data_IF_590022447320
#
_entry.id   IF_590022447320
#
_cell.length_a   1.000
_cell.length_b   1.000
_cell.length_c   1.000
_cell.angle_alpha   90.00
_cell.angle_beta   90.00
_cell.angle_gamma   90.00
#
_symmetry.space_group_name_H-M   'P 1'
#
loop_
_entity.id
_entity.type
_entity.pdbx_description
1 polymer ?
#
# COMPACT_ATOMS: atom_id res chain seq x y z
N UNK A 1 -34.93 57.12 48.54
CA UNK A 1 -33.55 57.95 47.39
C UNK A 1 -33.18 56.38 47.17
N UNK A 2 -32.93 56.18 45.73
CA UNK A 2 -32.72 55.02 45.11
C UNK A 2 -31.15 54.03 46.32
N UNK A 3 -31.35 52.47 45.80
CA UNK A 3 -31.50 51.56 44.83
C UNK A 3 -30.23 51.75 43.91
N UNK A 4 -29.49 51.19 44.12
CA UNK A 4 -28.76 50.30 42.94
C UNK A 4 -27.65 49.31 43.77
N UNK A 5 -28.19 48.24 43.90
CA UNK A 5 -26.83 46.97 44.36
C UNK A 5 -26.23 46.22 43.24
N UNK A 6 -24.93 46.52 43.26
CA UNK A 6 -24.60 45.57 42.12
C UNK A 6 -24.18 43.96 42.23
N UNK A 7 -24.98 43.54 41.15
CA UNK A 7 -25.17 42.31 41.43
C UNK A 7 -23.20 42.02 40.76
N UNK A 8 -22.62 40.86 41.79
CA UNK A 8 -21.35 40.19 40.92
C UNK A 8 -21.93 39.37 40.00
N UNK A 9 -21.28 39.41 38.49
CA UNK A 9 -21.43 38.42 37.36
C UNK A 9 -20.40 37.53 37.84
N UNK A 10 -20.44 36.32 38.12
CA UNK A 10 -19.33 35.63 38.25
C UNK A 10 -19.54 34.74 37.09
N UNK A 11 -18.10 34.97 35.76
CA UNK A 11 -18.32 34.34 34.79
C UNK A 11 -17.58 32.96 35.05
N UNK A 12 -18.12 32.11 35.13
CA UNK A 12 -17.61 30.56 34.85
C UNK A 12 -17.34 30.23 33.49
N UNK A 13 -15.79 30.69 32.90
CA UNK A 13 -15.37 29.63 32.42
C UNK A 13 -15.22 28.25 32.06
N UNK A 14 -15.33 28.10 31.47
CA UNK A 14 -15.54 26.26 30.87
C UNK A 14 -14.24 26.64 29.75
N UNK A 15 -13.34 26.11 30.49
CA UNK A 15 -12.15 25.58 29.54
C UNK A 15 -12.32 24.55 28.79
N UNK A 16 -12.64 24.14 27.51
CA UNK A 16 -12.35 23.24 26.64
C UNK A 16 -11.25 22.70 27.02
N UNK A 17 -10.73 21.29 27.55
CA UNK A 17 -9.75 20.56 27.63
C UNK A 17 -9.68 20.08 26.26
N UNK A 18 -8.84 20.73 25.75
CA UNK A 18 -8.21 19.56 24.46
C UNK A 18 -7.76 18.26 25.24
N UNK A 19 -8.40 17.14 24.94
CA UNK A 19 -8.03 16.03 25.10
C UNK A 19 -6.81 16.35 24.34
N UNK A 20 -5.61 15.20 25.16
CA UNK A 20 -4.52 14.49 24.14
C UNK A 20 -5.04 13.14 23.37
N UNK A 21 -5.23 13.78 21.72
CA UNK A 21 -5.16 12.94 21.25
C UNK A 21 -4.34 11.67 20.59
N UNK A 22 -3.92 10.92 21.42
CA UNK A 22 -3.07 10.16 21.32
C UNK A 22 -2.76 9.54 19.99
N UNK A 23 -2.19 10.50 19.22
CA UNK A 23 -1.56 10.13 17.80
C UNK A 23 -0.76 8.48 17.49
N UNK A 24 -1.49 7.69 17.40
CA UNK A 24 -0.48 6.35 17.36
C UNK A 24 0.07 6.69 16.06
N UNK A 25 1.50 6.03 16.46
CA UNK A 25 2.76 6.72 16.03
C UNK A 25 3.07 5.56 14.70
N UNK A 26 2.66 6.04 13.39
CA UNK A 26 2.61 5.23 12.08
C UNK A 26 4.14 4.97 12.64
N UNK A 27 4.22 3.72 12.06
CA UNK A 27 5.55 3.05 11.69
C UNK A 27 5.58 2.93 9.99
N UNK A 28 6.79 2.64 9.94
CA UNK A 28 7.43 2.08 8.23
C UNK A 28 7.76 0.84 8.50
N UNK A 29 7.63 -0.02 7.20
CA UNK A 29 8.27 -1.04 6.74
C UNK A 29 8.72 -0.90 5.68
N UNK A 30 9.69 -1.05 5.12
CA UNK A 30 10.63 -1.08 3.51
C UNK A 30 10.60 -2.56 3.14
N UNK A 31 9.78 -2.55 2.29
CA UNK A 31 9.12 -3.31 1.46
C UNK A 31 10.30 -3.87 0.27
N UNK A 32 11.10 -4.68 -0.05
CA UNK A 32 12.35 -4.88 -1.04
C UNK A 32 11.58 -5.47 -2.36
N UNK A 33 11.21 -5.47 -3.37
CA UNK A 33 10.99 -6.42 -4.21
C UNK A 33 12.28 -6.76 -4.76
N UNK A 34 12.49 -7.98 -4.67
CA UNK A 34 13.70 -9.08 -5.55
C UNK A 34 13.99 -8.83 -7.04
N UNK A 35 12.56 -8.79 -7.66
CA UNK A 35 12.36 -8.72 -9.10
C UNK A 35 13.06 -7.24 -9.78
N UNK A 36 12.06 -6.27 -9.43
CA UNK A 36 12.97 -4.81 -9.92
C UNK A 36 14.16 -4.07 -9.26
N UNK A 37 14.45 -4.87 -7.63
CA UNK A 37 15.74 -4.23 -7.04
C UNK A 37 15.06 -3.16 -6.57
N UNK A 38 13.63 -2.31 -6.75
CA UNK A 38 13.40 -1.65 -5.99
C UNK A 38 12.26 -1.72 -4.42
N UNK A 39 12.35 -0.83 -4.22
CA UNK A 39 12.03 -0.54 -2.80
C UNK A 39 11.23 0.26 -2.28
N UNK A 40 10.12 0.20 -1.51
CA UNK A 40 8.86 1.06 -1.34
C UNK A 40 8.38 0.97 0.20
N UNK A 41 8.59 2.90 0.93
CA UNK A 41 8.15 2.61 1.89
C UNK A 41 6.59 1.95 2.37
N UNK A 42 5.84 1.27 3.04
CA UNK A 42 4.94 1.50 3.46
C UNK A 42 3.90 1.74 4.90
N UNK A 43 4.01 2.89 5.43
CA UNK A 43 3.63 3.14 6.30
C UNK A 43 2.48 2.08 7.05
N UNK A 44 2.63 2.44 8.28
CA UNK A 44 1.44 1.28 8.94
C UNK A 44 1.18 1.57 10.62
N UNK A 45 -0.16 1.22 11.08
CA UNK A 45 -0.38 1.22 12.30
C UNK A 45 -0.97 0.24 12.56
N UNK A 46 -0.39 -0.34 13.94
CA UNK A 46 -0.94 -2.03 14.49
C UNK A 46 -1.49 -1.41 15.91
N UNK A 47 -2.66 -2.26 16.29
CA UNK A 47 -3.17 -1.92 17.69
C UNK A 47 -2.79 -2.45 18.77
N UNK A 48 -2.51 -3.91 18.64
CA UNK A 48 -1.95 -4.94 19.31
C UNK A 48 -1.42 -5.93 18.45
N UNK A 49 -0.20 -5.51 18.69
CA UNK A 49 0.87 -6.99 18.37
C UNK A 49 2.00 -6.02 17.18
N UNK A 50 2.75 -6.91 16.58
CA UNK A 50 3.90 -6.08 15.87
C UNK A 50 3.91 -6.91 14.50
N UNK A 51 4.05 -6.42 13.30
CA UNK A 51 4.39 -6.84 12.07
C UNK A 51 6.07 -7.17 12.29
N UNK A 52 6.21 -8.56 11.90
CA UNK A 52 7.65 -9.07 11.85
C UNK A 52 8.15 -8.82 10.39
N UNK A 53 7.35 -9.40 9.23
CA UNK A 53 7.83 -9.38 8.17
C UNK A 53 6.92 -8.80 6.71
N UNK A 54 7.20 -8.08 5.73
CA UNK A 54 6.21 -7.54 4.58
C UNK A 54 6.75 -8.02 3.11
N UNK A 55 6.49 -8.67 2.47
CA UNK A 55 6.96 -9.52 1.19
C UNK A 55 5.77 -9.49 -0.15
N UNK A 56 6.63 -9.40 -0.85
CA UNK A 56 5.56 -9.53 -2.14
C UNK A 56 5.79 -10.72 -3.10
N UNK A 57 4.51 -10.71 -3.43
CA UNK A 57 4.30 -12.24 -4.14
C UNK A 57 3.49 -11.82 -5.47
N UNK A 58 4.93 -12.21 -6.48
CA UNK A 58 4.20 -12.19 -7.96
C UNK A 58 3.61 -13.17 -8.10
N UNK A 59 3.37 -13.85 -8.43
CA UNK A 59 2.84 -15.37 -8.34
C UNK A 59 0.97 -15.08 -7.71
N UNK A 60 0.86 -14.68 -6.73
CA UNK A 60 -0.69 -14.14 -6.13
C UNK A 60 -0.97 -12.87 -6.28
N UNK A 61 0.28 -11.74 -7.02
CA UNK A 61 -0.33 -10.69 -7.18
C UNK A 61 -0.74 -9.66 -5.46
N UNK A 62 -0.03 -10.31 -4.65
CA UNK A 62 -0.20 -9.93 -2.78
C UNK A 62 0.71 -9.64 -2.58
N UNK A 63 0.31 -8.63 -1.26
CA UNK A 63 1.02 -8.58 -0.07
C UNK A 63 1.07 -9.06 1.08
N UNK A 64 2.27 -9.84 1.24
CA UNK A 64 1.87 -10.83 2.67
C UNK A 64 2.90 -10.03 3.64
N UNK A 65 1.70 -9.90 4.66
CA UNK A 65 2.14 -8.95 6.08
C UNK A 65 2.39 -10.30 7.08
N UNK A 66 3.45 -10.50 7.71
CA UNK A 66 3.59 -11.41 8.59
C UNK A 66 3.61 -10.76 9.88
N UNK A 67 2.47 -10.83 10.81
CA UNK A 67 2.32 -10.56 11.98
C UNK A 67 2.28 -11.49 13.37
N UNK A 68 2.63 -10.66 14.75
CA UNK A 68 2.00 -11.61 15.60
C UNK A 68 1.48 -10.47 16.48
N UNK A 69 -0.57 -11.35 16.57
CA UNK A 69 -1.18 -10.51 17.41
C UNK A 69 -1.68 -10.77 18.27
N UNK A 70 -1.11 -9.87 19.45
CA UNK A 70 -1.26 -10.00 21.14
C UNK A 70 -2.45 -9.89 21.51
N UNK A 71 -3.70 -8.92 20.87
CA UNK A 71 -4.63 -9.53 21.09
C UNK A 71 -5.77 -8.74 20.13
N UNK A 72 -6.74 -8.95 20.18
CA UNK A 72 -7.82 -8.52 18.70
C UNK A 72 -7.46 -6.57 19.05
N UNK A 73 -7.40 -6.67 17.43
CA UNK A 73 -7.36 -4.71 17.29
C UNK A 73 -7.22 -4.84 15.47
N UNK A 74 -6.79 -3.44 15.53
CA UNK A 74 -6.89 -3.16 13.25
C UNK A 74 -5.26 -3.23 12.84
N UNK A 75 -5.10 -3.66 12.25
CA UNK A 75 -3.91 -3.67 10.93
C UNK A 75 -4.37 -1.87 9.99
N UNK A 76 -3.30 -0.89 9.58
CA UNK A 76 -4.18 0.11 8.83
C UNK A 76 -2.23 0.11 8.05
N UNK A 77 -2.27 -0.21 6.64
CA UNK A 77 -1.63 -0.89 5.96
C UNK A 77 -1.69 1.14 4.77
N UNK A 78 -1.07 1.52 4.52
CA UNK A 78 -0.74 2.50 3.38
C UNK A 78 0.30 1.94 2.51
N UNK A 79 0.05 1.25 1.33
CA UNK A 79 0.48 0.99 0.03
C UNK A 79 0.42 1.78 -1.03
N UNK A 80 1.99 2.25 -1.53
CA UNK A 80 2.07 3.04 -3.10
C UNK A 80 1.35 2.29 -3.45
N UNK A 81 0.91 2.22 -5.14
CA UNK A 81 -0.03 2.03 -6.22
C UNK A 81 1.13 1.51 -6.86
N UNK A 82 2.42 2.29 -7.12
CA UNK A 82 3.48 1.62 -7.40
C UNK A 82 4.09 -0.17 -7.39
N UNK A 83 3.76 0.25 -5.39
CA UNK A 83 4.18 -1.65 -5.09
C UNK A 83 3.24 -2.24 -5.65
N UNK A 84 1.53 -2.31 -5.31
CA UNK A 84 0.62 -3.03 -5.65
C UNK A 84 -0.78 -2.19 -5.55
N UNK A 85 -1.70 -2.50 -6.90
CA UNK A 85 -2.81 -2.28 -7.33
C UNK A 85 -4.03 -2.95 -7.52
N UNK A 86 -4.94 -2.86 -7.39
CA UNK A 86 -5.77 -3.36 -8.12
C UNK A 86 -7.05 -2.50 -9.22
N UNK A 87 -6.97 -2.70 -10.47
CA UNK A 87 -7.64 -2.38 -11.49
C UNK A 87 -8.42 -2.94 -12.15
N UNK A 88 -9.76 -2.47 -12.80
CA UNK A 88 -10.64 -2.90 -13.51
C UNK A 88 -9.86 -2.08 -15.18
N UNK A 89 -8.79 -2.70 -16.04
CA UNK A 89 -8.46 -1.60 -16.92
C UNK A 89 -8.21 -0.42 -16.59
N UNK A 90 -8.90 0.83 -16.80
CA UNK A 90 -8.04 1.85 -16.27
C UNK A 90 -9.23 2.21 -15.49
N UNK A 91 -10.08 1.49 -14.66
CA UNK A 91 -10.92 2.25 -13.37
C UNK A 91 -10.28 1.56 -12.24
N UNK A 92 -10.17 1.99 -10.77
CA UNK A 92 -9.95 1.55 -9.81
C UNK A 92 -11.01 -0.04 -9.52
N UNK A 93 -10.11 -0.76 -8.89
CA UNK A 93 -11.30 -1.97 -8.33
C UNK A 93 -10.55 -1.74 -6.70
N UNK A 94 -11.59 -2.90 -6.15
CA UNK A 94 -10.96 -3.27 -4.88
C UNK A 94 -10.06 -4.39 -4.67
N UNK A 95 -9.37 -4.09 -3.54
CA UNK A 95 -8.20 -5.56 -3.04
C UNK A 95 -9.04 -6.30 -2.27
N UNK A 96 -8.56 -7.46 -2.22
CA UNK A 96 -8.87 -8.66 -1.50
C UNK A 96 -8.11 -8.79 -0.05
N UNK A 97 -8.96 -9.41 1.03
CA UNK A 97 -7.76 -9.36 2.33
C UNK A 97 -7.86 -10.36 3.25
N UNK A 98 -7.35 -10.64 3.29
CA UNK A 98 -7.04 -12.28 3.67
C UNK A 98 -6.25 -12.30 5.59
N UNK A 99 -7.04 -12.94 6.09
CA UNK A 99 -6.52 -13.12 7.81
C UNK A 99 -6.47 -14.08 8.13
N UNK A 100 -5.33 -15.32 8.21
CA UNK A 100 -4.76 -16.48 7.87
C UNK A 100 -5.66 -17.24 7.06
N UNK A 101 -5.63 -16.43 5.67
CA UNK A 101 -5.78 -17.24 4.55
C UNK A 101 -7.67 -17.50 4.42
N UNK A 102 -8.60 -16.65 5.32
CA UNK A 102 -9.46 -16.47 5.52
C UNK A 102 -10.32 -15.19 5.11
N UNK A 103 -11.12 -14.89 4.24
CA UNK A 103 -11.48 -13.68 3.49
C UNK A 103 -12.40 -12.80 4.90
N UNK A 104 -11.98 -11.76 4.55
CA UNK A 104 -12.64 -10.67 5.77
C UNK A 104 -12.93 -9.39 5.15
N UNK A 105 -13.49 -8.76 5.82
CA UNK A 105 -14.33 -7.17 5.50
C UNK A 105 -13.19 -6.04 6.05
N UNK A 106 -13.03 -5.21 4.93
CA UNK A 106 -12.17 -4.33 5.45
C UNK A 106 -12.48 -3.31 4.85
N UNK A 107 -11.83 -2.07 5.15
CA UNK A 107 -12.08 -0.16 4.69
C UNK A 107 -10.87 0.33 3.66
N UNK A 108 -11.13 0.46 2.73
CA UNK A 108 -10.08 1.08 1.60
C UNK A 108 -10.27 2.22 1.73
N UNK A 109 -9.49 3.17 1.73
CA UNK A 109 -9.54 4.58 0.87
C UNK A 109 -8.08 4.99 -0.14
N UNK A 110 -8.41 5.47 -1.10
CA UNK A 110 -7.72 5.40 -2.83
C UNK A 110 -6.95 6.73 -2.47
N UNK A 111 -6.04 7.39 -2.97
CA UNK A 111 -5.68 8.00 -3.80
C UNK A 111 -4.72 8.16 -4.99
N UNK A 112 -4.04 8.84 -5.61
CA UNK A 112 -4.07 8.77 -6.57
C UNK A 112 -2.36 8.30 -7.02
N UNK A 113 -1.94 8.38 -5.48
CA UNK A 113 -0.43 7.67 -5.49
C UNK A 113 -0.46 5.84 -4.34
N UNK A 114 -1.75 6.54 -3.61
CA UNK A 114 -1.25 5.60 -2.33
C UNK A 114 -2.89 4.57 -2.35
N UNK A 115 -3.11 3.64 -1.43
CA UNK A 115 -4.07 2.79 -0.87
C UNK A 115 -3.83 2.55 0.23
N UNK A 116 -4.56 3.47 0.99
CA UNK A 116 -5.03 2.47 2.45
C UNK A 116 -5.58 1.59 2.68
N UNK A 117 -5.80 0.33 3.49
CA UNK A 117 -6.58 -0.72 3.86
C UNK A 117 -6.28 -0.82 5.36
N UNK A 118 -7.32 -0.59 5.97
CA UNK A 118 -7.66 -0.79 7.23
C UNK A 118 -8.34 -2.66 8.16
N UNK A 119 -7.87 -3.73 8.26
CA UNK A 119 -8.73 -4.53 8.77
C UNK A 119 -8.73 -4.99 10.30
N UNK A 120 -9.39 -5.68 10.17
CA UNK A 120 -9.75 -5.96 11.61
C UNK A 120 -8.93 -7.55 11.98
N UNK A 121 -7.46 -7.94 13.07
CA UNK A 121 -6.69 -8.32 13.17
C UNK A 121 -7.29 -9.28 14.73
N UNK A 122 -7.73 -10.55 14.75
CA UNK A 122 -7.72 -10.87 16.08
C UNK A 122 -6.60 -11.60 16.52
N UNK A 123 -6.58 -11.74 17.84
CA UNK A 123 -5.46 -12.42 18.72
C UNK A 123 -5.36 -13.75 17.58
N UNK A 124 -3.59 -13.67 17.85
CA UNK A 124 -3.10 -14.74 17.47
C UNK A 124 -3.30 -15.13 15.99
N UNK A 125 -3.76 -13.91 15.30
CA UNK A 125 -3.38 -14.14 13.67
C UNK A 125 -1.69 -14.41 13.53
N UNK A 126 -1.08 -14.74 12.65
CA UNK A 126 -0.20 -14.71 11.74
C UNK A 126 0.40 -13.90 10.60
N UNK A 127 -0.97 -13.89 9.89
CA UNK A 127 -0.95 -13.57 8.64
C UNK A 127 -1.48 -12.06 8.16
N UNK A 128 -1.42 -11.48 7.35
CA UNK A 128 -2.64 -10.21 6.41
C UNK A 128 -1.91 -10.60 5.04
N UNK A 129 -3.32 -11.35 4.10
CA UNK A 129 -2.33 -10.77 3.09
C UNK A 129 -3.85 -9.87 2.24
N UNK A 130 -3.20 -9.11 1.16
CA UNK A 130 -3.32 -7.80 0.41
C UNK A 130 -3.28 -8.42 -0.80
N UNK A 131 -4.32 -8.50 -1.48
CA UNK A 131 -3.90 -9.47 -3.31
C UNK A 131 -5.42 -8.13 -3.92
N UNK A 132 -4.10 -8.06 -4.60
CA UNK A 132 -4.19 -7.09 -5.82
C UNK A 132 -4.44 -7.49 -7.17
N UNK A 133 -4.40 -6.34 -8.44
CA UNK A 133 -4.76 -6.80 -9.63
C UNK A 133 -3.09 -7.19 -10.43
N UNK A 134 -2.14 -6.06 -9.68
CA UNK A 134 -1.07 -5.96 -10.48
C UNK A 134 0.10 -5.27 -8.81
N UNK A 135 1.15 -6.36 -9.25
CA UNK A 135 2.14 -6.16 -8.42
C UNK A 135 2.99 -5.06 -8.95
N UNK A 136 4.23 -4.58 -8.23
CA UNK A 136 5.45 -3.45 -8.90
C UNK A 136 5.71 -4.61 -9.92
N UNK A 137 5.64 -4.00 -11.27
CA UNK A 137 6.02 -4.92 -12.48
C UNK A 137 7.25 -4.97 -12.80
N UNK A 138 7.77 -6.77 -12.88
CA UNK A 138 8.98 -7.43 -12.95
C UNK A 138 10.05 -6.20 -14.02
N UNK A 139 9.04 -5.77 -15.09
CA UNK A 139 9.80 -4.95 -16.20
C UNK A 139 9.24 -3.57 -16.19
N UNK A 140 10.28 -2.69 -15.72
CA UNK A 140 9.83 -1.14 -16.06
C UNK A 140 10.06 -0.96 -17.56
N UNK A 141 10.47 0.55 -17.98
CA UNK A 141 10.42 1.13 -19.47
C UNK A 141 11.81 0.82 -19.83
N UNK A 142 12.43 -0.01 -19.27
CA UNK A 142 14.01 -0.35 -19.54
C UNK A 142 13.59 -1.78 -20.28
N UNK A 143 13.02 -2.51 -20.09
CA UNK A 143 12.62 -3.80 -20.59
C UNK A 143 11.91 -3.62 -22.42
N UNK A 144 10.84 -2.51 -22.49
CA UNK A 144 10.25 -1.87 -23.30
C UNK A 144 11.51 -1.50 -24.18
N UNK A 145 12.40 -0.85 -23.77
CA UNK A 145 13.87 -0.28 -24.39
C UNK A 145 14.59 -1.32 -24.61
N UNK A 146 15.17 -2.14 -24.48
CA UNK A 146 15.42 -3.67 -24.55
C UNK A 146 14.73 -3.90 -25.98
N UNK A 147 13.67 -4.52 -25.82
CA UNK A 147 12.52 -4.96 -26.65
C UNK A 147 12.72 -4.37 -28.26
N UNK A 148 12.66 -3.36 -28.29
CA UNK A 148 12.43 -1.83 -28.97
C UNK A 148 14.02 -2.38 -30.21
N UNK A 149 15.15 -1.93 -28.94
CA UNK A 149 16.50 -2.46 -29.21
C UNK A 149 16.41 -3.39 -30.02
N UNK A 150 16.33 -4.80 -29.55
CA UNK A 150 16.30 -6.35 -30.00
C UNK A 150 15.27 -6.16 -31.50
N UNK A 151 14.37 -5.59 -31.56
CA UNK A 151 13.38 -6.13 -32.51
C UNK A 151 14.28 -5.10 -34.05
N UNK A 152 14.45 -3.25 -33.48
CA UNK A 152 15.42 -2.72 -34.60
C UNK A 152 16.92 -3.27 -34.96
N UNK A 153 17.33 -4.49 -33.93
CA UNK A 153 18.84 -5.29 -34.79
C UNK A 153 18.39 -5.95 -35.66
N UNK A 154 17.28 -7.09 -34.78
CA UNK A 154 17.33 -8.21 -35.75
C UNK A 154 16.61 -6.99 -37.59
N UNK A 155 15.54 -6.56 -37.14
CA UNK A 155 15.14 -5.88 -38.67
C UNK A 155 15.90 -5.87 -39.55
N UNK A 156 17.76 -4.94 -38.97
CA UNK A 156 18.55 -4.19 -39.66
C UNK A 156 19.87 -5.76 -40.24
N UNK A 157 19.88 -6.33 -39.35
CA UNK A 157 20.25 -7.54 -39.75
C UNK A 157 19.91 -8.46 -40.29
N UNK A 158 18.46 -8.83 -40.43
CA UNK A 158 17.97 -9.04 -41.67
C UNK A 158 17.96 -8.59 -42.91
N UNK A 159 17.75 -7.45 -42.77
CA UNK A 159 17.63 -6.54 -44.29
C UNK A 159 18.51 -6.71 -44.76
N UNK A 160 19.83 -6.52 -44.07
CA UNK A 160 21.49 -6.73 -44.47
C UNK A 160 21.57 -8.57 -45.28
N UNK A 161 21.29 -9.04 -44.72
CA UNK A 161 21.63 -10.89 -44.84
C UNK A 161 20.80 -11.39 -45.84
N UNK A 162 19.38 -10.63 -46.44
CA UNK A 162 19.00 -10.71 -47.47
C UNK A 162 19.31 -10.38 -48.96
N UNK A 163 20.20 -8.78 -49.17
CA UNK A 163 20.58 -8.60 -49.96
C UNK A 163 22.11 -8.80 -50.21
N UNK A 164 22.53 -10.18 -49.88
CA UNK A 164 23.67 -11.00 -50.17
C UNK A 164 23.37 -12.87 -50.37
N UNK A 165 21.79 -13.17 -50.22
CA UNK A 165 22.02 -14.28 -51.44
C UNK A 165 21.37 -14.25 -52.18
N UNK A 166 21.46 -12.51 -52.82
CA UNK A 166 20.60 -12.24 -54.21
C UNK A 166 21.41 -11.78 -55.29
N UNK A 167 22.64 -11.80 -55.16
CA UNK A 167 24.09 -11.46 -55.73
C UNK A 167 24.82 -12.62 -55.67
N UNK A 168 24.59 -13.78 -55.33
CA UNK A 168 25.35 -15.59 -55.73
C UNK A 168 24.51 -16.14 -57.09
#
# INVERSE_FOLDING_TARGET
MNRSSYAIMAALVFSLGAAPVFAQTAQQYTVQDATSGQSFQVPYTMDAGTISDMSLSHQDTSLIVSVTATSDGNLTLTMPRALIDAKDGANDDQFFVLVDGADTDFTETKTNTDRTVTVTVPQDTSQVEVIGTQVVPEFGALSALVLVIAILSIVLVSAKTRLRFAQV
#
